data_IF_318453050268
#
_entry.id   IF_318453050268
#
_cell.length_a   1.000
_cell.length_b   1.000
_cell.length_c   1.000
_cell.angle_alpha   90.00
_cell.angle_beta   90.00
_cell.angle_gamma   90.00
#
_symmetry.space_group_name_H-M   'P 1'
#
loop_
_entity.id
_entity.type
_entity.pdbx_description
1 polymer ?
#
# COMPACT_ATOMS: atom_id res chain seq x y z
N UNK A 1 -19.38 -6.02 -8.57
CA UNK A 1 -19.83 -4.66 -9.50
C UNK A 1 -20.11 -3.84 -8.59
N UNK A 2 -20.41 -2.54 -8.52
CA UNK A 2 -20.41 -1.19 -7.77
C UNK A 2 -21.83 -1.10 -7.72
N UNK A 3 -23.13 -0.54 -7.06
CA UNK A 3 -24.50 0.19 -7.76
C UNK A 3 -24.02 1.78 -7.17
N UNK A 4 -24.46 2.55 -8.36
CA UNK A 4 -23.94 3.39 -8.25
C UNK A 4 -25.69 4.41 -8.06
N UNK A 5 -25.47 5.54 -7.40
CA UNK A 5 -26.82 6.36 -6.27
C UNK A 5 -26.87 7.61 -7.17
N UNK A 6 -28.54 8.33 -7.28
CA UNK A 6 -28.14 9.55 -7.94
C UNK A 6 -28.38 10.40 -6.78
N UNK A 7 -28.00 10.07 -5.33
CA UNK A 7 -28.28 10.76 -4.09
C UNK A 7 -26.63 10.62 -3.71
N UNK A 8 -26.04 11.56 -2.50
CA UNK A 8 -25.19 11.56 -1.55
C UNK A 8 -25.60 10.60 -0.37
N UNK A 9 -26.96 10.32 -0.35
CA UNK A 9 -27.55 9.85 1.23
C UNK A 9 -27.37 7.79 0.32
N UNK A 10 -26.79 8.11 -1.21
CA UNK A 10 -26.59 6.39 -1.28
C UNK A 10 -27.82 5.56 -0.98
N UNK A 11 -29.08 6.02 -1.11
CA UNK A 11 -30.46 5.71 -1.32
C UNK A 11 -31.40 5.33 -2.50
N UNK A 12 -30.90 6.25 -3.45
CA UNK A 12 -31.79 6.01 -4.68
C UNK A 12 -30.79 5.14 -5.67
N UNK A 13 -30.76 4.54 -5.88
CA UNK A 13 -29.93 3.73 -6.98
C UNK A 13 -30.32 3.83 -8.65
N UNK A 14 -29.42 4.20 -9.40
CA UNK A 14 -29.23 4.57 -10.26
C UNK A 14 -28.61 4.14 -11.51
N UNK A 15 -28.02 2.98 -11.24
CA UNK A 15 -26.49 1.98 -12.02
C UNK A 15 -26.33 1.36 -11.39
N UNK A 16 -25.30 0.54 -12.12
CA UNK A 16 -24.29 -0.19 -12.00
C UNK A 16 -23.09 0.03 -12.64
N UNK A 17 -21.54 0.18 -12.05
CA UNK A 17 -20.53 0.00 -12.24
C UNK A 17 -19.88 -1.57 -12.59
N UNK A 18 -19.17 -2.33 -13.64
CA UNK A 18 -18.68 -3.33 -13.42
C UNK A 18 -17.37 -3.17 -13.42
N UNK A 19 -16.71 -4.63 -12.91
CA UNK A 19 -15.37 -4.54 -12.71
C UNK A 19 -14.28 -4.09 -13.30
N UNK A 20 -15.08 -3.93 -14.96
CA UNK A 20 -14.23 -3.91 -16.61
C UNK A 20 -14.41 -2.14 -16.31
N UNK A 21 -15.56 -1.50 -16.04
CA UNK A 21 -15.64 0.06 -16.27
C UNK A 21 -14.70 0.40 -15.65
N UNK A 22 -14.05 1.59 -16.66
CA UNK A 22 -12.99 2.59 -16.65
C UNK A 22 -13.75 3.62 -15.77
N UNK A 23 -13.56 4.05 -14.89
CA UNK A 23 -14.62 5.31 -13.42
C UNK A 23 -13.78 6.84 -13.68
N UNK A 24 -14.28 8.25 -13.91
CA UNK A 24 -13.30 9.33 -13.29
C UNK A 24 -13.92 9.18 -12.65
N UNK A 25 -12.73 9.61 -11.23
CA UNK A 25 -13.49 10.22 -10.41
C UNK A 25 -13.28 11.80 -10.05
N UNK A 26 -14.67 12.22 -9.98
CA UNK A 26 -15.01 13.74 -9.62
C UNK A 26 -14.62 14.25 -8.50
N UNK A 27 -15.17 13.54 -7.42
CA UNK A 27 -15.13 14.41 -5.78
C UNK A 27 -15.01 12.88 -5.26
N UNK A 28 -13.98 12.97 -3.94
CA UNK A 28 -13.98 12.21 -2.77
C UNK A 28 -14.41 12.56 -1.65
N UNK A 29 -15.70 12.20 -0.98
CA UNK A 29 -15.88 12.19 0.70
C UNK A 29 -14.87 11.20 1.14
N UNK A 30 -15.56 11.40 2.68
CA UNK A 30 -15.26 9.76 3.39
C UNK A 30 -16.74 9.06 2.98
N UNK A 31 -17.56 9.21 2.68
CA UNK A 31 -18.74 8.31 2.68
C UNK A 31 -19.06 8.01 1.08
N UNK A 32 -19.05 9.03 0.34
CA UNK A 32 -19.25 8.63 -1.30
C UNK A 32 -18.43 9.24 -1.74
N UNK A 33 -18.35 8.51 -3.38
CA UNK A 33 -17.14 9.44 -4.06
C UNK A 33 -18.64 9.85 -5.08
N UNK A 34 -18.07 11.60 -5.90
CA UNK A 34 -18.80 11.35 -7.35
C UNK A 34 -17.95 10.75 -8.29
N UNK A 35 -18.78 9.91 -9.26
CA UNK A 35 -18.14 9.46 -10.76
C UNK A 35 -18.58 9.36 -11.85
N UNK A 36 -17.70 9.56 -12.67
CA UNK A 36 -18.20 9.07 -14.17
C UNK A 36 -18.27 8.23 -14.99
N UNK A 37 -19.09 6.84 -15.14
CA UNK A 37 -18.82 6.07 -15.83
C UNK A 37 -19.80 5.36 -17.07
N UNK A 38 -19.06 4.44 -17.57
CA UNK A 38 -19.12 4.33 -19.17
C UNK A 38 -21.13 3.06 -18.60
N UNK A 39 -22.02 3.79 -19.40
CA UNK A 39 -23.04 2.77 -19.35
C UNK A 39 -23.69 2.08 -20.73
N UNK A 40 -22.71 3.14 -21.92
CA UNK A 40 -22.75 2.27 -23.57
C UNK A 40 -21.59 2.41 -24.23
N UNK A 41 -21.47 2.22 -25.38
CA UNK A 41 -20.63 2.69 -26.46
C UNK A 41 -20.67 4.35 -26.47
N UNK A 42 -19.35 4.77 -26.31
CA UNK A 42 -19.38 6.69 -26.12
C UNK A 42 -20.09 6.91 -25.62
N UNK A 43 -20.87 6.57 -24.54
CA UNK A 43 -21.81 7.60 -23.69
C UNK A 43 -21.65 6.85 -21.67
N UNK A 44 -21.19 8.13 -21.32
CA UNK A 44 -21.24 8.14 -19.76
C UNK A 44 -22.24 8.79 -19.23
N UNK A 45 -22.39 8.11 -17.61
CA UNK A 45 -23.52 9.10 -16.65
C UNK A 45 -22.61 9.09 -15.74
N UNK A 46 -23.22 10.08 -14.80
CA UNK A 46 -22.80 10.57 -13.39
C UNK A 46 -23.46 10.70 -12.22
N UNK A 47 -22.91 9.66 -11.38
CA UNK A 47 -23.86 9.11 -10.00
C UNK A 47 -22.84 8.90 -8.87
N UNK A 48 -23.50 8.57 -7.77
CA UNK A 48 -22.57 8.55 -6.86
C UNK A 48 -22.33 7.20 -6.18
N UNK A 49 -21.52 6.56 -5.90
CA UNK A 49 -21.04 5.41 -5.37
C UNK A 49 -20.08 5.62 -3.99
N UNK A 50 -20.49 4.89 -2.69
CA UNK A 50 -19.39 4.30 -1.56
C UNK A 50 -18.05 4.57 -1.65
N UNK A 51 -17.54 5.19 -1.31
CA UNK A 51 -15.98 5.86 -1.35
C UNK A 51 -15.31 4.37 -1.14
N UNK A 52 -15.79 3.53 -0.25
CA UNK A 52 -15.06 2.30 0.09
C UNK A 52 -15.01 1.60 -1.03
N UNK A 53 -15.91 1.76 -2.49
CA UNK A 53 -15.86 0.61 -3.40
C UNK A 53 -14.82 1.46 -4.72
N UNK A 54 -13.95 2.45 -4.32
CA UNK A 54 -13.41 3.02 -5.50
C UNK A 54 -11.77 1.97 -4.99
N UNK A 55 -11.39 1.34 -6.03
CA UNK A 55 -9.87 0.79 -5.49
C UNK A 55 -9.13 1.97 -7.18
N UNK A 56 -9.08 2.67 -6.07
CA UNK A 56 -7.63 3.43 -6.48
C UNK A 56 -6.07 2.82 -6.98
N UNK A 57 -6.68 2.86 -8.37
CA UNK A 57 -5.42 2.45 -8.62
C UNK A 57 -3.99 3.44 -9.28
N UNK A 58 -3.75 3.42 -8.06
CA UNK A 58 -2.40 4.84 -8.07
C UNK A 58 -1.33 3.96 -8.36
N UNK A 59 -0.86 4.38 -9.85
CA UNK A 59 0.20 3.80 -10.50
C UNK A 59 0.60 2.20 -9.96
N UNK A 60 -0.10 0.96 -10.59
CA UNK A 60 -0.23 0.12 -11.12
C UNK A 60 1.41 -0.09 -11.53
N UNK A 61 2.52 -0.96 -10.90
CA UNK A 61 3.73 -0.74 -11.72
C UNK A 61 3.12 -2.22 -13.42
N UNK A 62 3.79 -1.45 -14.77
CA UNK A 62 3.53 -2.29 -15.72
C UNK A 62 4.51 -3.41 -16.37
N UNK A 63 4.42 -4.18 -16.57
CA UNK A 63 5.26 -5.61 -16.22
C UNK A 63 4.77 -6.60 -17.40
N UNK A 64 5.74 -6.34 -18.37
CA UNK A 64 5.93 -6.97 -19.96
C UNK A 64 5.64 -8.65 -19.80
N UNK A 65 4.24 -9.55 -20.00
CA UNK A 65 3.85 -10.62 -19.73
C UNK A 65 5.21 -11.64 -20.60
N UNK A 66 5.42 -12.91 -19.85
CA UNK A 66 6.44 -13.69 -20.58
C UNK A 66 5.96 -14.73 -21.11
N UNK A 67 4.41 -14.82 -20.85
CA UNK A 67 3.69 -15.92 -21.33
C UNK A 67 2.26 -15.56 -21.68
N UNK A 68 1.54 -16.43 -22.15
CA UNK A 68 -0.25 -15.85 -22.30
C UNK A 68 -0.52 -16.85 -21.30
N UNK A 69 -1.68 -15.76 -20.76
CA UNK A 69 -2.64 -16.50 -19.53
C UNK A 69 -4.19 -15.75 -19.40
N UNK A 70 -5.08 -16.61 -19.36
CA UNK A 70 -6.36 -16.55 -19.30
C UNK A 70 -7.11 -15.20 -18.55
N UNK A 71 -8.13 -14.18 -18.74
CA UNK A 71 -8.47 -13.36 -17.78
C UNK A 71 -9.99 -13.79 -17.29
N UNK A 72 -10.88 -12.99 -16.43
CA UNK A 72 -12.16 -13.12 -16.12
C UNK A 72 -12.72 -11.91 -15.83
N UNK A 73 -14.20 -11.90 -15.61
CA UNK A 73 -14.65 -10.82 -16.37
C UNK A 73 -15.21 -10.64 -14.33
N UNK A 74 -14.88 -11.03 -13.30
CA UNK A 74 -14.90 -11.05 -12.05
C UNK A 74 -14.04 -11.92 -11.30
N UNK A 75 -13.60 -11.85 -10.10
CA UNK A 75 -13.09 -12.82 -9.37
C UNK A 75 -13.88 -14.19 -8.93
N UNK A 76 -13.58 -15.33 -9.45
CA UNK A 76 -13.87 -16.97 -9.79
C UNK A 76 -15.43 -16.21 -10.96
N UNK A 77 -14.92 -15.60 -12.08
CA UNK A 77 -16.17 -15.26 -12.81
C UNK A 77 -15.94 -16.15 -14.74
N UNK A 78 -16.93 -15.56 -15.26
CA UNK A 78 -16.64 -16.36 -16.66
C UNK A 78 -15.27 -15.90 -17.48
N UNK A 79 -14.51 -16.91 -18.07
CA UNK A 79 -13.97 -16.32 -19.00
C UNK A 79 -13.89 -15.10 -19.79
N UNK A 80 -12.92 -14.42 -19.99
CA UNK A 80 -13.17 -12.72 -20.42
C UNK A 80 -12.43 -12.58 -21.55
N UNK A 81 -10.90 -13.25 -21.57
CA UNK A 81 -10.25 -13.30 -22.53
C UNK A 81 -8.63 -13.17 -21.95
N UNK A 82 -7.22 -13.11 -22.70
CA UNK A 82 -6.52 -13.51 -22.62
C UNK A 82 -5.72 -12.63 -22.43
N UNK A 83 -4.61 -12.47 -21.84
CA UNK A 83 -3.43 -11.76 -21.63
C UNK A 83 -2.24 -12.23 -22.75
N UNK A 84 -1.63 -11.71 -23.57
CA UNK A 84 -0.34 -12.46 -24.70
C UNK A 84 0.94 -12.39 -24.14
N UNK A 85 1.49 -13.11 -24.57
CA UNK A 85 3.00 -13.23 -24.71
C UNK A 85 3.32 -11.72 -25.01
N UNK A 86 4.13 -10.34 -24.08
CA UNK A 86 4.60 -9.25 -24.55
C UNK A 86 4.14 -8.33 -24.52
N UNK A 87 2.70 -8.75 -24.10
CA UNK A 87 1.61 -8.04 -23.38
C UNK A 87 2.43 -6.71 -22.21
N UNK A 88 2.27 -5.71 -22.20
CA UNK A 88 2.44 -4.23 -21.18
C UNK A 88 1.14 -4.63 -20.24
N UNK A 89 1.02 -5.39 -19.04
CA UNK A 89 0.20 -5.16 -17.79
C UNK A 89 0.33 -4.66 -16.58
N UNK A 90 -0.81 -4.05 -16.32
CA UNK A 90 -0.64 -3.29 -15.08
C UNK A 90 -1.33 -3.87 -14.31
N UNK A 91 -0.77 -4.23 -13.24
CA UNK A 91 -1.51 -5.11 -11.35
C UNK A 91 -1.83 -3.92 -10.67
N UNK A 92 -3.26 -4.06 -10.71
CA UNK A 92 -4.43 -3.21 -10.00
C UNK A 92 -4.45 -3.19 -8.73
N UNK A 93 -4.49 -4.34 -8.28
CA UNK A 93 -4.35 -4.55 -6.67
C UNK A 93 -5.19 -6.70 -6.97
N UNK A 94 -4.79 -7.13 -5.25
CA UNK A 94 -5.54 -8.55 -5.46
C UNK A 94 -6.53 -8.88 -4.47
N UNK A 95 -7.31 -9.80 -4.90
CA UNK A 95 -8.48 -9.88 -4.30
C UNK A 95 -8.64 -11.46 -4.04
N UNK A 96 -8.47 -12.62 -3.33
CA UNK A 96 -8.29 -14.20 -2.59
C UNK A 96 -7.09 -13.83 -3.97
N UNK A 97 -7.52 -15.07 -4.45
CA UNK A 97 -7.01 -15.71 -5.43
C UNK A 97 -7.07 -15.24 -7.11
N UNK A 98 -7.37 -14.17 -6.99
CA UNK A 98 -7.26 -13.11 -7.92
C UNK A 98 -6.56 -11.77 -8.16
N UNK A 99 -6.02 -11.44 -9.26
CA UNK A 99 -5.37 -10.27 -9.60
C UNK A 99 -6.15 -9.55 -10.45
N UNK A 100 -6.49 -8.32 -9.78
CA UNK A 100 -6.84 -7.24 -11.27
C UNK A 100 -6.09 -6.28 -11.71
N UNK A 101 -6.10 -7.20 -13.59
CA UNK A 101 -5.11 -6.39 -14.49
C UNK A 101 -5.69 -5.29 -15.31
N UNK A 102 -4.80 -4.30 -15.94
CA UNK A 102 -4.69 -3.40 -17.04
C UNK A 102 -4.10 -3.86 -18.28
N UNK A 103 -4.85 -4.48 -19.13
CA UNK A 103 -3.65 -5.04 -20.49
C UNK A 103 -4.00 -4.88 -21.61
N UNK A 104 -3.12 -4.55 -22.61
CA UNK A 104 -3.98 -4.15 -24.09
C UNK A 104 -4.58 -5.18 -24.99
N UNK A 105 -5.55 -4.66 -25.74
CA UNK A 105 -6.45 -5.32 -26.76
C UNK A 105 -5.91 -4.59 -27.75
N UNK A 106 -7.12 -5.02 -29.05
CA UNK A 106 -7.22 -4.30 -30.38
C UNK A 106 -8.25 -3.00 -29.93
N UNK A 107 -7.91 -1.91 -29.92
CA UNK A 107 -8.54 -0.25 -30.34
C UNK A 107 -8.68 -0.20 -28.60
N UNK A 108 -7.58 -0.44 -27.60
CA UNK A 108 -7.33 -0.07 -26.04
C UNK A 108 -6.92 -1.23 -25.42
N UNK A 109 -7.62 -0.81 -24.00
CA UNK A 109 -7.12 -1.91 -23.14
C UNK A 109 -8.92 -2.14 -22.13
N UNK A 110 -8.05 -3.17 -21.88
CA UNK A 110 -9.16 -4.28 -21.13
C UNK A 110 -8.91 -4.34 -19.57
N UNK A 111 -10.03 -4.37 -18.45
CA UNK A 111 -9.61 -4.49 -17.50
C UNK A 111 -10.32 -6.09 -16.98
N UNK A 112 -9.47 -6.74 -16.30
CA UNK A 112 -9.90 -7.73 -15.95
C UNK A 112 -9.31 -8.34 -14.63
N UNK A 113 -9.98 -9.90 -14.14
CA UNK A 113 -9.36 -10.36 -13.24
C UNK A 113 -8.34 -11.45 -13.95
N UNK A 114 -7.17 -12.27 -13.05
CA UNK A 114 -6.38 -13.13 -13.53
C UNK A 114 -6.42 -13.78 -12.27
N UNK A 115 -6.18 -15.17 -12.06
CA UNK A 115 -5.43 -16.07 -11.18
C UNK A 115 -4.37 -15.36 -10.94
N UNK A 116 -4.01 -15.52 -9.28
CA UNK A 116 -2.54 -14.51 -8.94
C UNK A 116 -1.56 -15.17 -9.10
N UNK A 117 -1.97 -16.74 -9.26
CA UNK A 117 -0.62 -17.70 -9.69
C UNK A 117 0.16 -17.83 -11.13
N UNK A 118 -1.14 -17.31 -11.81
CA UNK A 118 -1.10 -16.77 -13.41
C UNK A 118 0.39 -15.35 -13.55
N UNK A 119 -0.45 -14.75 -13.13
CA UNK A 119 0.11 -12.79 -12.83
C UNK A 119 1.65 -13.37 -12.36
N UNK A 120 2.04 -13.91 -11.14
CA UNK A 120 2.94 -14.42 -10.61
C UNK A 120 3.95 -14.91 -11.31
N UNK A 121 3.39 -16.41 -12.37
CA UNK A 121 4.40 -17.02 -13.11
C UNK A 121 4.86 -16.19 -14.63
N UNK A 122 3.76 -15.23 -14.97
CA UNK A 122 3.79 -14.52 -16.30
C UNK A 122 4.54 -13.31 -16.35
N UNK A 123 4.32 -12.20 -14.99
CA UNK A 123 4.52 -11.08 -15.20
C UNK A 123 5.90 -10.59 -14.42
N UNK A 124 6.21 -11.48 -13.20
CA UNK A 124 6.73 -11.51 -12.49
C UNK A 124 8.27 -12.20 -13.33
N UNK A 125 9.32 -11.40 -13.48
CA UNK A 125 10.42 -12.43 -14.28
C UNK A 125 10.87 -13.65 -13.38
N UNK A 126 11.07 -14.44 -14.35
CA UNK A 126 12.14 -15.20 -13.39
C UNK A 126 13.79 -15.00 -13.49
N UNK A 127 13.83 -14.40 -12.15
CA UNK A 127 15.18 -14.47 -12.09
C UNK A 127 15.25 -16.22 -11.99
N UNK A 128 16.44 -16.56 -12.92
CA UNK A 128 16.16 -17.82 -13.12
C UNK A 128 17.49 -18.18 -11.83
N UNK A 129 17.05 -18.99 -11.28
CA UNK A 129 17.73 -19.68 -10.00
C UNK A 129 18.19 -20.49 -10.65
N UNK A 130 19.53 -20.56 -11.07
CA UNK A 130 20.45 -20.94 -11.46
C UNK A 130 21.54 -21.61 -10.05
N UNK A 131 21.00 -22.40 -9.53
CA UNK A 131 21.93 -23.06 -8.58
C UNK A 131 23.25 -23.44 -9.11
N UNK A 132 23.97 -22.58 -8.63
CA UNK A 132 25.33 -23.39 -9.25
C UNK A 132 26.10 -22.61 -7.92
N UNK A 133 26.93 -23.91 -6.98
CA UNK A 133 27.76 -23.92 -6.01
C UNK A 133 28.79 -23.00 -6.22
N UNK A 134 29.20 -21.75 -5.88
CA UNK A 134 30.54 -21.89 -5.02
C UNK A 134 30.83 -20.19 -4.46
N UNK A 135 31.03 -20.10 -2.91
CA UNK A 135 30.90 -18.45 -2.84
C UNK A 135 32.05 -17.94 -3.61
N UNK A 136 32.31 -17.25 -4.35
CA UNK A 136 33.21 -16.05 -4.36
C UNK A 136 32.35 -14.40 -4.35
N UNK A 137 32.93 -13.94 -2.88
CA UNK A 137 32.49 -12.99 -2.52
C UNK A 137 33.09 -11.86 -3.70
N UNK A 138 31.76 -11.39 -4.77
CA UNK A 138 31.77 -10.32 -5.52
C UNK A 138 31.10 -8.99 -5.04
N UNK A 139 31.84 -7.91 -4.39
CA UNK A 139 31.68 -6.89 -3.83
C UNK A 139 30.49 -6.17 -5.03
N UNK A 140 29.76 -5.98 -4.00
CA UNK A 140 28.58 -5.41 -4.86
C UNK A 140 28.90 -4.26 -5.53
N UNK A 141 28.32 -3.83 -6.73
CA UNK A 141 28.38 -2.47 -7.59
C UNK A 141 27.12 -2.18 -6.69
N UNK A 142 27.57 -0.40 -7.26
CA UNK A 142 27.03 0.27 -6.16
C UNK A 142 25.39 0.71 -6.12
N UNK A 143 24.79 0.84 -5.36
CA UNK A 143 23.33 0.30 -5.30
C UNK A 143 22.38 0.67 -6.59
N UNK A 144 22.08 0.46 -7.22
CA UNK A 144 20.92 0.62 -8.38
C UNK A 144 19.42 1.09 -7.70
N UNK A 145 18.80 1.11 -6.41
CA UNK A 145 17.63 0.80 -6.30
C UNK A 145 17.29 2.11 -5.87
N UNK A 146 16.15 2.63 -6.39
CA UNK A 146 15.37 3.25 -5.02
C UNK A 146 14.82 2.79 -4.00
N UNK A 147 15.23 3.35 -2.88
CA UNK A 147 15.04 2.30 -1.34
C UNK A 147 13.94 3.16 -0.98
N UNK A 148 13.47 3.96 -1.58
CA UNK A 148 11.85 4.57 -1.19
C UNK A 148 10.90 4.16 -2.20
N UNK A 149 10.64 4.19 -3.11
CA UNK A 149 10.27 2.84 -4.32
C UNK A 149 9.78 1.23 -3.62
N UNK A 150 11.24 1.00 -3.22
CA UNK A 150 11.07 -0.34 -2.60
C UNK A 150 10.63 -0.84 -1.34
N UNK A 151 10.83 0.47 -0.14
CA UNK A 151 9.96 0.60 0.68
C UNK A 151 8.25 0.69 0.74
N UNK A 152 7.63 1.21 -0.01
CA UNK A 152 6.73 1.68 -1.02
C UNK A 152 5.96 0.43 -1.38
N UNK A 153 6.43 -0.55 -2.64
CA UNK A 153 6.16 -1.42 -2.38
C UNK A 153 6.10 -2.67 -2.08
N UNK A 154 6.69 -2.89 -1.21
CA UNK A 154 7.23 -3.88 -0.12
C UNK A 154 5.86 -3.19 0.98
N UNK A 155 5.47 -1.79 1.20
CA UNK A 155 4.61 -1.91 2.03
C UNK A 155 3.39 -2.33 1.53
N UNK A 156 3.16 -1.51 0.49
CA UNK A 156 1.67 -2.16 -0.06
C UNK A 156 1.40 -3.85 -0.52
N UNK A 157 2.51 -4.52 -0.59
CA UNK A 157 2.54 -5.88 -1.07
C UNK A 157 2.39 -6.55 0.15
N UNK A 158 3.33 -5.79 2.02
CA UNK A 158 2.50 -6.64 3.22
C UNK A 158 1.31 -6.46 3.81
N UNK A 159 -0.03 -5.81 2.56
CA UNK A 159 -0.94 -5.64 3.28
C UNK A 159 -1.88 -7.00 3.16
N UNK A 160 -2.60 -7.34 4.66
CA UNK A 160 -3.28 -8.37 4.83
C UNK A 160 -2.12 -9.79 5.85
N UNK A 161 -1.17 -8.77 5.25
CA UNK A 161 0.35 -9.73 6.24
C UNK A 161 -0.12 -10.23 7.84
N UNK A 162 0.19 -11.69 8.60
CA UNK A 162 -0.27 -11.22 9.83
C UNK A 162 0.69 -11.08 10.69
N UNK A 163 0.60 -10.67 12.15
CA UNK A 163 2.07 -10.09 12.77
C UNK A 163 2.67 -11.10 13.48
N UNK A 164 2.07 -12.41 13.31
CA UNK A 164 3.29 -13.64 13.71
C UNK A 164 4.59 -13.73 12.73
N UNK A 165 4.33 -13.06 11.32
CA UNK A 165 5.16 -13.40 10.36
C UNK A 165 6.57 -12.39 10.72
N UNK A 166 6.17 -11.31 11.06
CA UNK A 166 7.25 -9.77 11.59
C UNK A 166 8.17 -10.34 12.76
N UNK A 167 6.96 -10.97 13.62
CA UNK A 167 7.36 -11.00 14.96
C UNK A 167 8.86 -12.52 15.04
N UNK A 168 8.10 -13.37 13.97
CA UNK A 168 9.53 -14.55 13.74
C UNK A 168 10.42 -13.42 13.03
N UNK A 169 10.37 -12.98 12.29
CA UNK A 169 11.66 -12.69 11.47
C UNK A 169 12.51 -11.80 12.36
N UNK A 170 11.74 -10.89 13.21
CA UNK A 170 12.50 -10.35 14.58
C UNK A 170 13.32 -11.11 15.55
N UNK A 171 12.62 -12.02 15.69
CA UNK A 171 13.13 -13.21 17.44
C UNK A 171 12.18 -12.64 18.51
N UNK A 172 10.82 -12.37 17.86
CA UNK A 172 10.44 -11.63 19.20
C UNK A 172 9.16 -12.89 19.52
N UNK A 173 8.62 -13.04 20.56
CA UNK A 173 7.20 -13.30 21.19
C UNK A 173 6.47 -12.67 20.19
N UNK A 174 5.17 -14.04 19.93
CA UNK A 174 4.06 -13.23 19.44
C UNK A 174 2.47 -12.70 20.81
N UNK A 175 3.45 -12.46 21.42
CA UNK A 175 2.44 -11.35 22.71
C UNK A 175 3.19 -10.20 22.08
N UNK A 176 4.28 -9.95 21.84
CA UNK A 176 5.19 -8.60 21.36
C UNK A 176 4.27 -7.88 20.22
N UNK A 177 3.95 -6.40 20.50
CA UNK A 177 3.20 -5.64 19.49
C UNK A 177 4.69 -5.75 18.41
N UNK A 178 3.59 -5.87 17.00
CA UNK A 178 4.82 -5.62 16.11
C UNK A 178 4.73 -4.28 15.07
N UNK A 179 4.03 -3.29 15.48
CA UNK A 179 4.06 -2.12 14.57
C UNK A 179 5.56 -1.60 14.14
N UNK A 180 6.48 -1.38 14.99
CA UNK A 180 7.92 -1.00 14.49
C UNK A 180 8.65 -1.83 14.09
N UNK A 181 8.29 -3.22 14.55
CA UNK A 181 9.13 -4.81 13.74
C UNK A 181 8.71 -4.39 12.14
N UNK A 182 7.65 -4.38 11.97
CA UNK A 182 6.59 -4.39 10.77
C UNK A 182 7.75 -2.91 9.78
N UNK A 183 7.69 -2.13 10.49
CA UNK A 183 8.82 -0.79 10.16
C UNK A 183 9.38 -0.90 9.48
N UNK A 184 10.85 -1.76 10.76
CA UNK A 184 12.01 -2.26 10.21
C UNK A 184 12.12 -3.72 9.53
N UNK A 185 11.32 -4.41 9.10
CA UNK A 185 11.23 -5.23 8.51
C UNK A 185 11.55 -4.51 6.89
N UNK A 186 10.25 -3.86 6.48
CA UNK A 186 10.30 -3.40 5.46
C UNK A 186 11.11 -2.24 4.71
N UNK A 187 11.99 -1.62 5.95
CA UNK A 187 12.73 -0.57 5.41
C UNK A 187 14.29 -1.13 5.35
N UNK A 188 14.37 -2.13 6.09
CA UNK A 188 15.74 -3.52 5.92
C UNK A 188 15.27 -4.43 4.69
N UNK A 189 14.38 -4.51 4.36
CA UNK A 189 14.10 -5.94 3.28
C UNK A 189 14.38 -4.74 2.15
N UNK A 190 14.00 -3.27 2.04
CA UNK A 190 14.13 -2.47 1.16
C UNK A 190 15.38 -2.06 0.72
N UNK A 191 16.20 -1.77 1.54
CA UNK A 191 17.93 -1.36 1.67
C UNK A 191 18.26 -2.63 0.87
N UNK A 192 18.43 -3.89 1.31
CA UNK A 192 19.05 -5.12 0.55
C UNK A 192 18.92 -5.26 -0.21
N UNK A 193 17.88 -5.52 -1.04
CA UNK A 193 16.97 -5.64 -2.58
C UNK A 193 17.60 -4.10 -3.11
N UNK A 194 17.98 -3.25 -2.62
CA UNK A 194 18.74 -2.00 -3.07
C UNK A 194 20.36 -2.08 -3.16
N UNK A 195 20.47 -3.27 -2.86
CA UNK A 195 22.17 -3.85 -2.81
C UNK A 195 22.41 -3.04 -1.71
N UNK A 196 22.72 -2.81 -0.36
CA UNK A 196 22.83 -2.24 0.68
C UNK A 196 23.54 -3.75 2.01
N UNK A 197 24.58 -3.38 2.09
CA UNK A 197 25.40 -4.53 3.45
C UNK A 197 24.28 -4.23 4.73
N UNK A 198 24.45 -5.38 5.01
CA UNK A 198 23.97 -5.58 6.29
C UNK A 198 24.71 -4.57 7.33
N UNK A 199 26.34 -4.26 7.55
CA UNK A 199 26.23 -3.46 8.74
C UNK A 199 26.05 -1.42 8.23
N UNK A 200 25.96 -1.54 6.69
CA UNK A 200 25.29 -0.22 6.48
C UNK A 200 23.38 -0.29 6.65
N UNK A 201 23.13 -0.75 6.64
CA UNK A 201 21.52 -1.03 6.79
C UNK A 201 21.32 -1.00 8.87
N UNK A 202 21.98 -1.63 9.47
CA UNK A 202 22.47 -1.42 10.61
C UNK A 202 22.50 -0.64 11.49
N UNK A 203 23.45 0.51 10.44
CA UNK A 203 23.63 1.74 10.84
C UNK A 203 22.47 3.21 10.49
N UNK A 204 21.71 2.98 9.38
CA UNK A 204 20.92 3.28 9.13
C UNK A 204 19.47 3.26 10.05
N UNK A 205 18.94 1.94 9.71
CA UNK A 205 17.47 1.04 10.38
C UNK A 205 18.45 0.39 11.62
N UNK A 206 18.16 0.72 12.73
CA UNK A 206 18.42 -0.26 13.98
C UNK A 206 17.20 -1.13 13.99
N UNK A 207 17.55 -2.22 14.87
CA UNK A 207 16.27 -2.79 15.20
C UNK A 207 15.68 -3.00 16.31
N UNK A 208 14.20 -2.34 16.45
CA UNK A 208 13.76 -2.03 17.56
C UNK A 208 12.22 -3.19 17.73
N UNK A 209 11.66 -3.05 18.58
CA UNK A 209 10.41 -3.45 19.31
C UNK A 209 9.56 -2.38 20.08
N UNK A 210 10.06 -1.18 20.49
CA UNK A 210 9.60 -0.24 20.89
C UNK A 210 9.66 0.70 20.48
N UNK A 211 8.57 1.63 19.77
CA UNK A 211 8.21 3.06 19.28
C UNK A 211 8.82 4.08 19.97
N UNK A 212 8.73 4.05 21.32
CA UNK A 212 9.12 5.37 22.46
C UNK A 212 10.92 4.85 22.18
N UNK A 213 11.60 4.27 22.00
CA UNK A 213 12.85 3.36 22.37
C UNK A 213 12.96 4.22 20.60
N UNK A 214 12.72 3.67 19.69
CA UNK A 214 12.74 3.78 18.04
C UNK A 214 12.76 5.30 18.26
N UNK A 215 11.58 6.06 18.49
CA UNK A 215 11.55 7.56 18.10
C UNK A 215 12.81 8.08 18.72
N UNK A 216 12.82 7.96 20.24
CA UNK A 216 14.45 8.79 20.72
C UNK A 216 15.48 8.40 20.17
N UNK A 217 15.49 7.22 19.35
CA UNK A 217 17.19 6.99 18.54
C UNK A 217 17.10 7.83 17.22
N UNK A 218 16.42 8.00 16.97
CA UNK A 218 15.83 8.24 15.61
C UNK A 218 15.68 10.14 15.74
N UNK A 219 15.26 10.30 16.93
CA UNK A 219 15.17 11.80 17.22
C UNK A 219 17.49 12.20 17.67
N UNK A 220 17.70 11.30 18.22
CA UNK A 220 18.97 11.29 18.97
C UNK A 220 20.18 11.46 17.62
N UNK A 221 19.72 10.99 16.68
CA UNK A 221 20.13 11.01 15.15
C UNK A 221 20.00 12.08 14.45
N UNK A 222 19.29 12.83 14.27
CA UNK A 222 18.70 14.54 13.98
C UNK A 222 17.58 13.47 13.09
N UNK A 223 16.65 12.46 13.01
CA UNK A 223 16.20 12.33 12.03
C UNK A 223 14.67 11.74 12.16
N UNK A 224 14.68 12.50 13.36
CA UNK A 224 12.92 12.72 13.85
C UNK A 224 12.82 14.18 13.60
N UNK A 225 11.45 14.07 12.58
CA UNK A 225 10.86 15.45 12.58
C UNK A 225 9.40 15.71 13.16
N UNK A 226 8.81 16.67 13.69
CA UNK A 226 7.40 16.93 13.99
C UNK A 226 6.92 17.56 13.21
N UNK A 227 5.49 17.40 12.88
CA UNK A 227 4.71 18.15 11.96
C UNK A 227 3.34 18.45 12.50
N UNK A 228 2.97 19.26 11.68
CA UNK A 228 1.74 19.36 12.11
C UNK A 228 0.50 18.09 12.74
N UNK A 229 -0.88 18.62 13.38
CA UNK A 229 -1.58 17.47 13.89
C UNK A 229 -2.65 16.99 12.75
N UNK A 230 -2.22 15.94 12.96
CA UNK A 230 -3.29 15.07 11.60
C UNK A 230 -3.95 14.00 12.64
N UNK A 231 -5.43 13.60 12.14
CA UNK A 231 -6.59 13.17 12.42
C UNK A 231 -7.10 11.95 11.59
N UNK A 232 -6.87 11.19 12.40
CA UNK A 232 -7.42 9.46 11.75
C UNK A 232 -9.20 10.40 11.84
N UNK A 233 -9.85 10.17 10.80
CA UNK A 233 -11.31 10.37 10.93
C UNK A 233 -12.17 9.35 10.80
N UNK A 234 -11.62 7.96 11.21
CA UNK A 234 -12.23 6.87 11.24
C UNK A 234 -12.28 6.33 12.82
N UNK A 235 -11.26 6.86 13.76
CA UNK A 235 -10.78 7.08 15.48
C UNK A 235 -11.12 8.18 16.05
N UNK A 236 -11.03 9.07 15.52
CA UNK A 236 -10.99 10.32 16.10
C UNK A 236 -10.06 10.88 16.87
N UNK A 237 -8.68 10.02 16.31
CA UNK A 237 -7.49 10.44 17.81
C UNK A 237 -6.69 11.88 16.55
N UNK A 238 -6.10 12.35 17.19
CA UNK A 238 -5.67 13.19 16.89
C UNK A 238 -4.22 12.86 16.76
N UNK A 239 -3.56 13.29 15.56
CA UNK A 239 -1.72 13.07 16.29
C UNK A 239 -0.80 14.22 16.62
N UNK A 240 -0.26 14.34 17.39
CA UNK A 240 0.90 15.28 17.54
C UNK A 240 0.35 16.96 18.09
N UNK A 241 -0.66 16.68 18.79
CA UNK A 241 -1.60 17.40 19.47
C UNK A 241 -0.70 19.17 20.13
N UNK A 242 0.51 19.00 20.48
CA UNK A 242 1.32 19.72 21.27
C UNK A 242 2.57 19.61 20.30
N UNK A 243 2.80 19.69 19.22
CA UNK A 243 4.12 19.85 18.30
C UNK A 243 3.99 21.27 18.11
N UNK A 244 5.02 22.28 18.18
CA UNK A 244 5.86 23.23 17.31
C UNK A 244 5.54 22.49 15.90
N UNK A 245 4.95 23.44 15.11
CA UNK A 245 4.83 23.35 13.74
C UNK A 245 6.21 22.90 13.29
N UNK A 246 6.51 21.95 12.36
CA UNK A 246 8.03 22.15 11.85
C UNK A 246 7.46 22.28 10.04
N UNK A 247 8.56 22.56 9.08
CA UNK A 247 8.26 22.73 7.71
C UNK A 247 8.22 21.46 6.98
N UNK A 248 8.36 20.37 7.33
CA UNK A 248 8.61 18.94 7.44
C UNK A 248 7.52 18.21 6.37
N UNK A 249 7.48 18.31 5.23
CA UNK A 249 6.47 17.59 4.24
C UNK A 249 6.94 16.14 4.11
N UNK A 250 5.70 15.20 4.89
CA UNK A 250 6.16 13.74 4.67
C UNK A 250 6.46 13.44 3.18
N UNK A 251 7.07 12.22 3.08
CA UNK A 251 7.29 11.52 2.04
C UNK A 251 6.81 10.11 1.97
N UNK A 252 6.81 9.79 0.34
CA UNK A 252 6.34 8.04 0.70
C UNK A 252 8.02 7.56 0.90
N UNK A 253 7.55 6.21 2.09
CA UNK A 253 8.65 5.91 2.35
C UNK A 253 9.39 6.02 3.86
N UNK A 254 8.27 7.00 3.85
CA UNK A 254 8.71 7.59 5.53
C UNK A 254 8.18 7.06 6.55
N UNK A 255 8.77 6.52 7.94
CA UNK A 255 7.94 6.09 8.64
C UNK A 255 7.60 7.32 9.71
N UNK A 256 6.32 7.15 9.73
CA UNK A 256 5.22 8.00 10.74
C UNK A 256 4.96 7.87 11.99
N UNK A 257 5.17 8.19 13.38
CA UNK A 257 4.93 7.83 14.42
C UNK A 257 3.93 8.26 15.28
N UNK A 258 3.04 7.72 15.70
CA UNK A 258 1.65 8.54 16.09
C UNK A 258 1.76 8.25 17.81
N UNK A 259 1.41 8.56 18.61
CA UNK A 259 0.94 9.10 19.66
C UNK A 259 -0.66 8.65 19.85
N UNK A 260 -1.35 7.89 20.30
CA UNK A 260 -2.62 7.50 20.71
C UNK A 260 -3.36 8.40 21.57
N UNK A 261 -2.47 7.95 22.40
CA UNK A 261 -2.76 8.91 24.01
C UNK A 261 -2.61 10.01 24.40
N UNK A 262 -2.15 10.73 23.73
CA UNK A 262 -1.34 12.09 23.90
C UNK A 262 -0.47 12.62 24.46
N UNK A 263 0.26 11.60 25.09
CA UNK A 263 1.39 11.48 26.34
C UNK A 263 2.56 12.24 26.18
N UNK A 264 2.62 12.48 24.58
CA UNK A 264 3.85 13.02 23.99
C UNK A 264 4.85 11.38 23.52
N UNK A 265 4.25 10.58 23.90
CA UNK A 265 5.49 9.23 23.90
C UNK A 265 4.62 8.67 22.30
N UNK A 266 5.16 8.26 21.44
CA UNK A 266 5.01 7.41 20.42
C UNK A 266 4.45 6.37 20.61
N UNK A 267 3.29 5.54 20.51
CA UNK A 267 2.83 3.98 21.12
C UNK A 267 2.84 3.82 19.43
N UNK A 268 2.40 3.88 18.28
CA UNK A 268 2.40 3.61 16.87
C UNK A 268 2.79 3.79 16.02
N UNK A 269 3.43 3.01 14.55
CA UNK A 269 3.97 3.90 13.85
C UNK A 269 3.49 3.02 12.38
N UNK A 270 3.73 3.58 11.20
CA UNK A 270 3.30 3.04 10.10
C UNK A 270 4.40 3.59 8.78
N UNK A 271 4.08 3.28 7.76
CA UNK A 271 4.72 3.18 6.55
C UNK A 271 4.03 4.51 5.60
N UNK A 272 4.55 5.63 5.37
CA UNK A 272 3.49 6.47 4.68
C UNK A 272 4.00 5.85 3.11
N UNK A 273 2.75 5.68 2.37
CA UNK A 273 2.43 5.30 0.92
C UNK A 273 1.76 6.44 0.49
N UNK A 274 1.10 7.31 0.97
CA UNK A 274 0.45 8.91 -0.22
C UNK A 274 0.43 9.90 0.55
N UNK A 275 1.25 10.71 0.07
CA UNK A 275 0.84 12.05 0.75
C UNK A 275 0.08 12.93 -0.40
N UNK A 276 -0.95 13.11 -0.09
CA UNK A 276 -2.15 14.34 -0.68
C UNK A 276 -2.28 15.48 -0.21
N UNK A 277 -1.74 16.61 -0.40
CA UNK A 277 -2.08 18.00 0.53
C UNK A 277 -2.80 18.06 2.04
N UNK A 278 -3.69 17.84 2.31
CA UNK A 278 -4.16 17.23 3.35
C UNK A 278 -4.65 16.08 4.08
N UNK A 279 -4.16 14.84 3.44
CA UNK A 279 -4.30 13.79 3.96
C UNK A 279 -2.62 12.83 3.87
N UNK A 280 -2.43 12.01 4.80
CA UNK A 280 -1.45 11.05 4.72
C UNK A 280 -1.75 9.89 4.91
N UNK A 281 -1.79 8.95 4.14
CA UNK A 281 -1.83 7.54 3.59
C UNK A 281 -1.06 6.18 4.39
N UNK A 282 -1.13 5.15 5.07
CA UNK A 282 0.16 4.46 5.76
C UNK A 282 -0.48 3.51 5.95
N UNK A 283 0.49 2.41 5.65
CA UNK A 283 0.52 0.53 5.57
C UNK A 283 1.42 0.69 6.88
N UNK A 284 -0.17 -0.16 7.89
CA UNK A 284 0.13 0.14 9.48
C UNK A 284 0.53 -1.63 10.02
N UNK A 285 1.19 -1.91 11.03
CA UNK A 285 1.32 -3.26 11.60
C UNK A 285 0.91 -3.28 12.86
N UNK A 286 0.31 -4.15 13.46
CA UNK A 286 0.02 -4.66 15.14
C UNK A 286 -1.60 -3.72 14.96
N UNK A 287 -2.59 -3.62 14.24
CA UNK A 287 -3.77 -2.55 13.95
C UNK A 287 -5.30 -3.63 13.64
N UNK A 288 -5.98 -2.57 14.23
CA UNK A 288 -7.30 -3.69 13.88
C UNK A 288 -7.67 -4.53 15.07
N UNK A 289 -8.69 -5.50 14.85
CA UNK A 289 -8.84 -7.14 15.91
C UNK A 289 -8.25 -7.69 15.80
N UNK A 290 -7.77 -8.58 16.87
CA UNK A 290 -7.10 -9.74 17.00
C UNK A 290 -5.64 -9.67 18.24
N UNK A 291 -5.35 -10.79 18.19
CA UNK A 291 -4.15 -10.72 19.04
C UNK A 291 -3.19 -10.34 18.15
N UNK A 292 -1.80 -10.19 18.79
CA UNK A 292 -1.03 -9.13 18.12
C UNK A 292 -0.24 -10.45 16.99
N UNK A 293 -0.29 -11.34 17.21
CA UNK A 293 0.15 -12.56 16.16
C UNK A 293 -0.87 -12.81 15.02
N UNK A 294 -2.08 -12.40 15.53
CA UNK A 294 -3.14 -13.00 13.78
C UNK A 294 -3.22 -11.16 13.35
N UNK A 295 -3.40 -10.13 14.46
CA UNK A 295 -3.94 -8.61 13.43
C UNK A 295 -2.54 -8.56 12.35
N UNK A 296 -3.42 -7.87 11.29
CA UNK A 296 -2.79 -7.80 9.91
C UNK A 296 -2.07 -6.57 9.76
N UNK A 297 -0.92 -6.38 8.61
CA UNK A 297 -1.11 -5.20 8.13
C UNK A 297 -2.29 -4.78 7.61
N UNK A 298 -2.61 -3.48 7.71
CA UNK A 298 -3.40 -2.80 7.43
C UNK A 298 -3.24 -1.15 6.59
N UNK A 299 -4.24 -0.54 5.86
CA UNK A 299 -3.76 0.71 5.27
C UNK A 299 -5.05 1.99 6.20
N UNK A 300 -4.42 3.35 6.22
CA UNK A 300 -5.10 4.01 7.09
C UNK A 300 -4.79 5.40 6.45
N UNK A 301 -5.80 6.37 6.60
CA UNK A 301 -5.84 7.98 6.04
C UNK A 301 -6.04 8.44 7.16
N UNK A 302 -5.46 9.17 7.16
CA UNK A 302 -4.94 10.49 8.45
C UNK A 302 -5.39 11.61 7.51
N UNK A 303 -5.89 12.87 8.22
CA UNK A 303 -6.14 14.04 7.56
C UNK A 303 -5.68 15.19 8.22
N UNK A 304 -4.74 15.88 8.20
CA UNK A 304 -5.12 17.31 8.35
C UNK A 304 -5.67 18.06 9.02
N UNK A 305 -5.93 18.32 10.74
CA UNK A 305 -7.10 18.99 11.07
C UNK A 305 -6.87 20.50 10.46
N UNK A 306 -8.42 20.99 9.81
CA UNK A 306 -8.61 22.82 9.82
C UNK A 306 -8.21 23.26 11.37
N UNK A 307 -8.32 22.77 12.42
CA UNK A 307 -8.57 23.49 13.63
C UNK A 307 -7.46 23.93 13.91
N UNK A 308 -5.97 23.42 13.86
CA UNK A 308 -4.67 24.25 14.50
C UNK A 308 -3.77 24.45 13.35
N UNK A 309 -4.60 25.59 12.74
CA UNK A 309 -3.23 26.06 11.69
C UNK A 309 -3.31 27.76 12.29
#
# INVERSE_FOLDING_TARGET
>A
NTRVYSNTALTRGYGWIYATDEIKVITVTGKYSKVTYPIAKNRTKTGYIATNRILTATGGSTYKSNGRFNTYRRNGGKYYGYVAKNDNVMILGTKGNYTQIKYPVSGGYKYAFALSSDVENNLKSKQQSTVSQNPQIQQPSAPNGNVQQNIYNLAVASVGTAGRFYQKWYGASYLTPYCVIYADYIARTAMANAGYSNSKINSIVPKYASTSLWAKDYNALGRYHSFASWYNSGTGVSMNKNSTVNDYTPNVGDFAAIDNDEDITPDHTGIVIAVNGNSLTMAEGNTGIGTNATRKVKIYTYYKSSSYW
#
